data_IF_726114474172
#
_entry.id   IF_726114474172
#
_cell.length_a   1.000
_cell.length_b   1.000
_cell.length_c   1.000
_cell.angle_alpha   90.00
_cell.angle_beta   90.00
_cell.angle_gamma   90.00
#
_symmetry.space_group_name_H-M   'P 1'
#
loop_
_entity.id
_entity.type
_entity.pdbx_description
1 polymer ?
#
# COMPACT_ATOMS: atom_id res chain seq x y z
N UNK A 1 -5.05 19.46 18.46
CA UNK A 1 -4.53 17.85 19.01
C UNK A 1 -3.73 17.60 17.95
N UNK A 2 -2.46 17.86 18.49
CA UNK A 2 -1.75 17.52 16.81
C UNK A 2 -1.12 16.05 16.69
N UNK A 3 -0.98 14.96 17.30
CA UNK A 3 -0.75 13.91 17.18
C UNK A 3 -1.77 13.13 16.30
N UNK A 4 -3.11 12.99 15.87
CA UNK A 4 -3.55 12.52 15.56
C UNK A 4 -3.36 12.76 13.77
N UNK A 5 -3.21 13.83 13.68
CA UNK A 5 -2.78 14.22 12.29
C UNK A 5 -2.00 13.75 11.84
N UNK A 6 -0.51 13.24 12.47
CA UNK A 6 0.91 12.91 12.04
C UNK A 6 0.94 11.62 12.00
N UNK A 7 0.01 10.97 12.64
CA UNK A 7 -0.13 9.41 12.78
C UNK A 7 -0.69 9.26 11.29
N UNK A 8 -1.46 9.60 11.16
CA UNK A 8 -2.34 9.50 9.59
C UNK A 8 -1.29 9.67 8.68
N UNK A 9 -0.70 10.81 8.47
CA UNK A 9 0.04 11.37 7.15
C UNK A 9 1.07 9.94 6.95
N UNK A 10 1.91 9.31 8.44
CA UNK A 10 2.95 8.46 8.18
C UNK A 10 2.49 7.27 7.69
N UNK A 11 0.75 6.46 8.25
CA UNK A 11 -0.05 5.87 7.63
C UNK A 11 -0.04 5.96 6.06
N UNK A 12 -0.38 6.87 5.69
CA UNK A 12 -0.59 7.23 4.00
C UNK A 12 0.27 7.17 2.98
N UNK A 13 1.44 7.59 3.67
CA UNK A 13 2.55 7.70 3.14
C UNK A 13 3.39 6.23 2.93
N UNK A 14 3.48 5.23 4.24
CA UNK A 14 3.75 3.86 4.12
C UNK A 14 2.73 2.99 2.91
N UNK A 15 1.27 3.42 2.78
CA UNK A 15 0.55 2.60 2.16
C UNK A 15 0.43 3.01 0.66
N UNK A 16 0.91 4.00 0.06
CA UNK A 16 1.34 4.37 -0.96
C UNK A 16 2.32 3.92 -1.63
N UNK A 17 3.70 3.96 -0.47
CA UNK A 17 5.01 3.24 -1.00
C UNK A 17 5.05 1.79 -1.45
N UNK A 18 3.94 1.38 -0.37
CA UNK A 18 3.82 -0.36 -0.57
C UNK A 18 3.13 -0.61 -1.75
N UNK A 19 1.67 0.07 -2.00
CA UNK A 19 1.10 0.39 -3.04
C UNK A 19 2.05 0.43 -4.92
N UNK A 20 3.14 1.46 -4.67
CA UNK A 20 4.30 1.98 -5.96
C UNK A 20 4.73 0.64 -5.64
N UNK A 21 5.54 0.15 -4.69
CA UNK A 21 6.52 -1.37 -4.78
C UNK A 21 5.34 -2.35 -5.55
N UNK A 22 4.29 -2.29 -5.41
CA UNK A 22 3.14 -4.17 -5.81
C UNK A 22 3.48 -3.76 -7.24
N UNK A 23 3.16 -2.28 -7.74
CA UNK A 23 3.29 -2.44 -8.84
C UNK A 23 4.10 -2.45 -9.60
N UNK A 24 5.71 -1.94 -8.95
CA UNK A 24 6.43 -2.29 -9.65
C UNK A 24 7.18 -3.65 -9.78
N UNK A 25 7.10 -4.52 -8.83
CA UNK A 25 7.56 -5.98 -8.84
C UNK A 25 5.73 -6.57 -9.15
N UNK A 26 4.85 -6.01 -9.78
CA UNK A 26 4.05 -6.88 -10.45
C UNK A 26 4.10 -8.33 -11.09
N UNK A 27 4.94 -8.10 -12.02
CA UNK A 27 5.58 -9.27 -12.79
C UNK A 27 6.15 -10.41 -12.12
N UNK A 28 6.76 -10.15 -10.98
CA UNK A 28 7.81 -11.45 -9.90
C UNK A 28 6.39 -11.71 -9.01
N UNK A 29 5.65 -10.84 -8.51
CA UNK A 29 4.35 -11.09 -7.28
C UNK A 29 3.55 -11.83 -7.92
N UNK A 30 3.09 -12.11 -9.44
CA UNK A 30 2.32 -13.03 -10.07
C UNK A 30 2.78 -14.22 -10.22
N UNK A 31 3.65 -14.31 -10.72
CA UNK A 31 5.04 -15.99 -10.71
C UNK A 31 5.15 -16.41 -9.35
N UNK A 32 5.77 -15.72 -8.51
CA UNK A 32 5.97 -16.08 -7.20
C UNK A 32 4.75 -16.04 -6.17
N UNK A 33 4.69 -17.70 -6.06
CA UNK A 33 3.15 -17.64 -4.82
C UNK A 33 3.87 -17.39 -3.32
N UNK A 34 4.84 -17.49 -3.24
CA UNK A 34 5.25 -17.00 -1.56
C UNK A 34 5.36 -15.55 -1.81
N UNK A 35 5.51 -14.51 -3.09
CA UNK A 35 5.55 -13.45 -3.10
C UNK A 35 4.40 -12.67 -2.99
N UNK A 36 3.08 -13.54 -3.38
CA UNK A 36 1.84 -13.30 -3.71
C UNK A 36 1.22 -13.43 -2.37
N UNK A 37 1.54 -14.53 -0.86
CA UNK A 37 1.06 -14.49 0.23
C UNK A 37 1.48 -14.02 1.04
N UNK A 38 2.88 -13.14 1.31
CA UNK A 38 3.50 -12.09 1.40
C UNK A 38 3.01 -10.56 1.45
N UNK A 39 2.56 -10.35 0.06
CA UNK A 39 2.22 -9.32 -0.17
C UNK A 39 0.91 -9.29 0.28
N UNK A 40 0.28 -9.91 0.25
CA UNK A 40 -0.95 -10.42 0.24
C UNK A 40 -1.57 -10.13 1.92
N UNK A 41 -0.82 -10.54 3.06
CA UNK A 41 -0.52 -10.91 4.23
C UNK A 41 -0.48 -9.38 4.75
N UNK A 42 0.77 -8.95 4.28
CA UNK A 42 0.85 -7.11 4.52
C UNK A 42 0.50 -6.31 4.17
N UNK A 43 -0.67 -6.45 3.29
CA UNK A 43 -1.44 -5.68 2.69
C UNK A 43 -2.79 -5.34 3.54
N UNK A 44 -3.29 -6.69 4.46
CA UNK A 44 -4.12 -7.40 5.15
C UNK A 44 -4.07 -6.38 6.89
N UNK A 45 -2.95 -6.78 6.98
CA UNK A 45 -1.92 -6.04 8.44
C UNK A 45 -2.03 -4.13 8.36
N UNK A 46 -1.72 -3.91 6.74
CA UNK A 46 -2.26 -2.48 7.05
C UNK A 46 -3.59 -2.01 6.68
N UNK A 47 -4.07 -2.51 6.28
CA UNK A 47 -5.76 -2.23 6.19
C UNK A 47 -6.40 -2.24 7.07
N UNK A 48 -6.03 -3.32 8.08
CA UNK A 48 -6.86 -3.85 9.52
C UNK A 48 -5.90 -2.92 10.63
N UNK A 49 -4.79 -2.28 10.82
CA UNK A 49 -3.76 -1.69 11.62
C UNK A 49 -3.55 -0.71 11.35
N UNK A 50 -3.39 0.59 10.94
CA UNK A 50 -2.89 1.78 10.90
C UNK A 50 -1.00 1.93 11.54
N UNK A 51 -0.97 1.26 13.02
CA UNK A 51 0.08 1.57 13.67
C UNK A 51 0.86 0.40 13.06
N UNK A 52 0.45 -0.19 12.15
CA UNK A 52 1.28 -1.83 11.96
C UNK A 52 2.70 -0.99 10.83
N UNK A 53 3.48 -1.39 11.41
CA UNK A 53 4.84 -0.97 10.98
C UNK A 53 5.36 -2.49 9.97
N UNK A 54 5.31 -1.68 8.61
CA UNK A 54 6.03 -2.35 7.58
C UNK A 54 7.16 -2.26 7.17
N UNK A 55 8.26 -2.82 6.90
CA UNK A 55 9.41 -2.27 6.44
C UNK A 55 9.46 -2.85 4.63
N UNK A 56 8.70 -1.36 3.84
CA UNK A 56 8.61 -1.39 2.39
C UNK A 56 10.52 -1.90 2.11
N UNK A 57 11.43 -1.52 2.43
CA UNK A 57 12.80 -1.49 1.75
C UNK A 57 13.31 -3.00 2.42
N UNK A 58 12.57 -3.91 2.99
CA UNK A 58 13.14 -5.36 3.73
C UNK A 58 12.38 -6.26 2.42
N UNK A 59 11.19 -5.41 2.04
CA UNK A 59 10.16 -6.34 1.00
C UNK A 59 10.94 -5.95 -0.12
N UNK A 60 11.30 -4.92 -0.47
CA UNK A 60 11.80 -4.72 -1.92
C UNK A 60 13.30 -5.32 -2.27
N UNK A 61 14.50 -5.25 -0.65
CA UNK A 61 15.17 -6.25 -0.95
C UNK A 61 15.23 -7.31 -1.22
N UNK A 62 14.14 -8.03 -0.69
CA UNK A 62 13.71 -9.38 -0.92
C UNK A 62 13.33 -9.79 -1.92
N UNK A 63 12.68 -9.31 -2.85
CA UNK A 63 12.22 -9.05 -4.06
C UNK A 63 13.10 -9.11 -5.14
N UNK A 64 13.68 -8.29 -4.96
CA UNK A 64 14.99 -7.78 -5.76
C UNK A 64 16.17 -8.91 -5.93
N UNK A 65 15.93 -10.13 -4.59
CA UNK A 65 16.71 -11.51 -4.92
C UNK A 65 15.77 -12.52 -5.37
N UNK A 66 14.41 -12.61 -5.90
CA UNK A 66 13.69 -13.24 -6.68
C UNK A 66 14.11 -12.64 -8.31
N UNK A 67 14.34 -11.58 -8.13
CA UNK A 67 14.34 -11.22 -10.03
C UNK A 67 15.96 -12.20 -10.64
N UNK A 68 16.59 -12.42 -10.45
CA UNK A 68 17.80 -13.16 -10.31
C UNK A 68 17.69 -14.69 -10.79
N UNK A 69 16.64 -15.27 -9.94
CA UNK A 69 16.04 -16.60 -10.38
C UNK A 69 15.14 -16.66 -11.43
N UNK A 70 15.67 -16.87 -12.34
CA UNK A 70 14.95 -17.32 -13.62
C UNK A 70 14.06 -16.97 -14.50
N UNK A 71 14.15 -17.21 -15.68
CA UNK A 71 13.54 -16.53 -16.70
C UNK A 71 12.69 -18.48 -17.40
N UNK A 72 11.74 -18.03 -17.67
CA UNK A 72 11.04 -19.04 -18.42
C UNK A 72 9.58 -19.55 -17.60
N UNK A 73 8.58 -18.74 -17.35
CA UNK A 73 7.39 -19.97 -17.51
C UNK A 73 6.02 -18.69 -17.89
N UNK A 74 5.85 -19.16 -19.04
CA UNK A 74 4.57 -18.69 -19.67
C UNK A 74 2.78 -19.28 -19.37
N UNK A 75 2.87 -19.09 -17.49
CA UNK A 75 1.51 -19.17 -17.06
C UNK A 75 0.77 -18.05 -17.01
N UNK A 76 0.28 -18.02 -18.02
CA UNK A 76 -0.92 -17.33 -18.30
C UNK A 76 -2.09 -18.06 -17.69
N UNK A 77 -2.03 -18.06 -16.63
CA UNK A 77 -3.41 -18.41 -15.58
C UNK A 77 -3.36 -18.39 -14.28
N UNK A 78 -4.02 -17.61 -13.68
CA UNK A 78 -4.69 -17.00 -12.38
C UNK A 78 -3.80 -16.07 -11.57
N UNK A 79 -3.61 -15.25 -12.08
CA UNK A 79 -3.37 -13.90 -11.22
C UNK A 79 -4.83 -13.16 -10.92
N UNK A 80 -5.77 -13.65 -10.22
CA UNK A 80 -6.56 -13.10 -9.61
C UNK A 80 -6.37 -12.24 -8.48
N UNK A 81 -6.61 -10.70 -8.93
CA UNK A 81 -6.60 -9.95 -7.86
C UNK A 81 -5.61 -8.98 -7.22
N UNK A 82 -4.32 -9.49 -7.96
CA UNK A 82 -3.41 -8.29 -7.28
C UNK A 82 -3.93 -6.69 -7.87
N UNK A 83 -4.77 -6.10 -8.80
CA UNK A 83 -4.77 -5.08 -9.40
C UNK A 83 -6.11 -5.05 -8.49
N UNK A 84 -7.08 -5.49 -8.53
CA UNK A 84 -8.10 -5.31 -7.15
C UNK A 84 -7.37 -4.74 -6.02
N UNK A 85 -6.04 -5.96 -5.44
CA UNK A 85 -5.34 -5.28 -4.45
C UNK A 85 -5.01 -3.85 -4.17
N UNK A 86 -4.19 -3.34 -5.39
CA UNK A 86 -3.57 -2.00 -5.91
C UNK A 86 -4.89 -1.31 -5.90
N UNK A 87 -5.96 -1.72 -6.40
CA UNK A 87 -7.30 -0.63 -6.00
C UNK A 87 -7.58 -0.37 -4.89
N UNK A 88 -7.48 -1.18 -3.90
CA UNK A 88 -8.50 -1.11 -3.02
C UNK A 88 -7.04 -0.15 -1.85
N UNK A 89 -5.80 -0.30 -2.21
CA UNK A 89 -4.68 0.52 -1.51
C UNK A 89 -4.68 1.55 -1.63
N UNK A 90 -5.17 2.20 -3.34
CA UNK A 90 -4.91 3.62 -4.01
C UNK A 90 -6.09 4.31 -3.12
N UNK A 91 -7.22 3.32 -2.95
CA UNK A 91 -8.12 4.19 -2.81
C UNK A 91 -7.99 4.51 -1.24
N UNK A 92 -7.56 3.83 -0.49
CA UNK A 92 -7.29 4.75 1.24
C UNK A 92 -6.53 5.87 1.08
N UNK A 93 -5.67 5.85 0.32
CA UNK A 93 -4.63 7.08 0.20
C UNK A 93 -5.51 8.38 -0.67
N UNK A 94 -6.62 7.85 -1.44
CA UNK A 94 -7.14 8.80 -1.79
C UNK A 94 -8.55 9.52 -0.77
N UNK A 95 -9.35 8.52 0.15
CA UNK A 95 -9.88 8.85 1.02
C UNK A 95 -9.59 9.75 2.01
N UNK A 96 -8.28 9.22 2.79
CA UNK A 96 -7.79 10.20 3.75
C UNK A 96 -7.19 11.79 3.11
N UNK A 97 -7.21 11.67 1.94
CA UNK A 97 -6.72 13.42 1.20
C UNK A 97 -8.02 13.88 1.63
N UNK A 98 -9.01 13.50 1.42
CA UNK A 98 -10.39 14.24 1.32
C UNK A 98 -11.28 14.21 2.40
N UNK A 99 -10.73 13.06 3.66
CA UNK A 99 -10.85 13.61 5.24
C UNK A 99 -10.36 14.49 5.76
N UNK A 100 -8.99 14.55 5.67
CA UNK A 100 -8.35 16.13 5.35
C UNK A 100 -8.38 17.38 5.00
N UNK A 101 -8.93 18.10 3.59
CA UNK A 101 -9.59 18.98 3.21
C UNK A 101 -10.98 18.70 3.95
N UNK A 102 -11.79 18.19 4.49
CA UNK A 102 -12.74 18.50 4.74
C UNK A 102 -12.72 18.94 6.61
N UNK A 103 -11.70 18.45 7.33
CA UNK A 103 -11.06 19.30 8.73
C UNK A 103 -10.90 20.08 8.20
N UNK A 104 -9.84 21.00 7.45
CA UNK A 104 -9.21 21.93 7.00
C UNK A 104 -9.96 23.26 6.74
N UNK A 105 -10.95 22.74 6.24
CA UNK A 105 -12.28 23.49 5.20
C UNK A 105 -13.44 23.86 6.64
N UNK A 106 -13.45 23.05 7.39
CA UNK A 106 -14.26 22.89 9.02
C UNK A 106 -13.79 24.47 9.92
N UNK A 107 -12.44 24.28 9.87
CA UNK A 107 -11.53 24.85 10.81
C UNK A 107 -11.62 26.58 10.51
N UNK A 108 -11.55 26.41 9.37
CA UNK A 108 -11.61 28.08 8.57
C UNK A 108 -12.80 28.64 8.53
N UNK A 109 -14.32 28.24 8.45
CA UNK A 109 -15.58 28.18 8.32
C UNK A 109 -15.49 28.45 10.18
N UNK A 110 -14.54 28.55 11.21
CA UNK A 110 -15.18 28.45 12.32
C UNK A 110 -14.62 29.81 12.86
N UNK A 111 -14.09 30.14 12.27
CA UNK A 111 -13.10 31.83 12.34
C UNK A 111 -14.13 32.97 12.27
N UNK A 112 -15.14 32.71 10.83
CA UNK A 112 -15.78 34.18 10.92
C UNK A 112 -17.19 34.17 11.93
N UNK A 113 -17.76 33.45 12.65
CA UNK A 113 -19.05 33.44 13.72
C UNK A 113 -18.59 34.37 14.48
#
# INVERSE_FOLDING_TARGET
MPHAEKDNREYITLVSEFSQLIKRYQSIIKQDSVARCMIGFSAAQLIRDPDYSLSVESIESWLQTRTVMDSDGDSENRAGNLDTLISILDRICDESTLEQQAISTKETCSEFS
#
